data_IF_295025418381
#
_entry.id   IF_295025418381
#
_cell.length_a   1.000
_cell.length_b   1.000
_cell.length_c   1.000
_cell.angle_alpha   90.00
_cell.angle_beta   90.00
_cell.angle_gamma   90.00
#
_symmetry.space_group_name_H-M   'P 1'
#
loop_
_entity.id
_entity.type
_entity.pdbx_description
1 polymer ?
#
# COMPACT_ATOMS: atom_id res chain seq x y z
N UNK A 1 -44.39 13.86 -15.99
CA UNK A 1 -45.28 15.30 -16.01
C UNK A 1 -45.80 15.54 -17.10
N UNK A 2 -45.25 15.19 -18.21
CA UNK A 2 -45.73 15.38 -19.54
C UNK A 2 -46.94 14.41 -20.21
N UNK A 3 -48.08 14.66 -20.09
CA UNK A 3 -49.30 13.61 -19.96
C UNK A 3 -49.19 13.11 -21.70
N UNK A 4 -48.95 14.31 -22.40
CA UNK A 4 -48.59 13.95 -23.87
C UNK A 4 -47.27 13.26 -24.34
N UNK A 5 -46.31 12.68 -23.34
CA UNK A 5 -44.90 11.66 -23.65
C UNK A 5 -45.12 10.56 -24.64
N UNK A 6 -44.73 10.22 -25.13
CA UNK A 6 -45.44 9.25 -26.36
C UNK A 6 -43.85 8.53 -26.10
N UNK A 7 -42.89 8.75 -25.30
CA UNK A 7 -41.90 7.86 -25.14
C UNK A 7 -41.65 7.11 -25.04
N UNK A 8 -40.84 5.75 -25.23
CA UNK A 8 -40.93 4.93 -24.70
C UNK A 8 -39.95 4.69 -23.62
N UNK A 9 -38.90 5.44 -23.55
CA UNK A 9 -37.95 5.48 -22.28
C UNK A 9 -38.57 6.53 -21.31
N UNK A 10 -39.00 6.86 -20.73
CA UNK A 10 -39.18 7.73 -19.63
C UNK A 10 -38.39 8.55 -18.83
N UNK A 11 -37.18 8.24 -18.91
CA UNK A 11 -36.33 8.52 -18.11
C UNK A 11 -35.90 9.88 -18.23
N UNK A 12 -35.63 10.46 -16.55
CA UNK A 12 -35.56 12.01 -16.54
C UNK A 12 -34.38 12.35 -17.11
N UNK A 13 -34.04 13.20 -18.54
CA UNK A 13 -32.65 13.25 -18.73
C UNK A 13 -32.09 14.90 -18.25
N UNK A 14 -33.53 15.78 -18.94
CA UNK A 14 -33.30 17.46 -18.01
C UNK A 14 -34.66 17.93 -17.46
N UNK A 15 -34.55 19.08 -16.64
CA UNK A 15 -35.38 19.94 -16.22
C UNK A 15 -35.38 21.25 -16.24
N UNK A 16 -36.34 21.69 -17.60
CA UNK A 16 -36.45 23.03 -17.45
C UNK A 16 -36.78 23.81 -16.54
N UNK A 17 -36.38 25.47 -16.11
CA UNK A 17 -36.99 26.31 -15.50
C UNK A 17 -37.68 27.43 -16.21
N UNK A 18 -37.46 27.59 -17.44
CA UNK A 18 -38.31 28.23 -18.19
C UNK A 18 -40.06 28.35 -17.63
N UNK A 19 -40.37 29.70 -17.98
CA UNK A 19 -41.62 29.99 -17.57
C UNK A 19 -42.57 29.31 -18.70
N UNK A 20 -42.17 29.35 -19.80
CA UNK A 20 -42.78 28.53 -20.67
C UNK A 20 -42.84 26.78 -20.92
N UNK A 21 -42.27 26.56 -20.42
CA UNK A 21 -41.92 24.85 -20.08
C UNK A 21 -42.64 24.78 -18.47
N UNK A 22 -42.71 25.36 -17.52
CA UNK A 22 -43.05 25.58 -16.14
C UNK A 22 -44.91 25.52 -16.44
N UNK A 23 -44.77 26.20 -17.53
CA UNK A 23 -46.79 26.78 -17.57
C UNK A 23 -47.36 25.41 -17.69
N UNK A 24 -46.76 24.23 -18.52
CA UNK A 24 -46.88 22.84 -18.77
C UNK A 24 -47.51 22.12 -17.51
N UNK A 25 -46.86 22.45 -16.49
CA UNK A 25 -46.56 21.58 -15.24
C UNK A 25 -47.36 22.54 -13.95
N UNK A 26 -48.29 23.24 -13.85
CA UNK A 26 -48.64 24.31 -12.92
C UNK A 26 -47.56 25.82 -12.68
N UNK A 27 -47.11 25.97 -12.93
CA UNK A 27 -46.00 26.29 -12.99
C UNK A 27 -44.78 26.04 -12.09
N UNK A 28 -44.20 25.00 -12.36
CA UNK A 28 -43.26 23.68 -11.65
C UNK A 28 -42.27 23.94 -12.32
N UNK A 29 -40.97 23.75 -12.55
CA UNK A 29 -39.77 23.41 -13.12
C UNK A 29 -40.43 21.66 -13.70
N UNK A 30 -40.32 21.53 -14.98
CA UNK A 30 -40.52 20.50 -15.88
C UNK A 30 -39.51 19.35 -16.30
N UNK A 31 -39.70 18.23 -15.74
CA UNK A 31 -38.70 17.19 -15.92
C UNK A 31 -39.33 16.53 -17.29
N UNK A 32 -38.69 16.65 -18.45
CA UNK A 32 -38.30 16.07 -19.75
C UNK A 32 -37.48 14.94 -19.63
N UNK A 33 -38.38 13.64 -20.69
CA UNK A 33 -37.29 12.73 -20.92
C UNK A 33 -36.23 13.32 -22.54
N UNK A 34 -35.64 11.97 -23.00
CA UNK A 34 -34.73 12.92 -24.17
C UNK A 34 -35.62 13.36 -25.30
N UNK A 35 -36.62 12.17 -25.87
CA UNK A 35 -37.83 12.77 -26.70
C UNK A 35 -38.11 14.43 -26.78
N UNK A 36 -38.70 14.22 -25.22
CA UNK A 36 -39.52 15.40 -25.09
C UNK A 36 -38.80 16.86 -24.86
N UNK A 37 -37.62 16.34 -24.49
CA UNK A 37 -36.32 17.50 -24.47
C UNK A 37 -36.04 17.86 -25.78
N UNK A 38 -35.93 16.99 -27.26
CA UNK A 38 -35.13 17.46 -28.11
C UNK A 38 -36.38 18.14 -28.85
N UNK A 39 -37.94 17.79 -28.32
CA UNK A 39 -38.64 18.27 -29.47
C UNK A 39 -39.15 19.68 -28.49
N UNK A 40 -38.85 20.16 -27.40
CA UNK A 40 -39.27 21.19 -26.41
C UNK A 40 -38.11 22.19 -26.67
N UNK A 41 -36.56 21.92 -26.51
CA UNK A 41 -35.48 22.66 -26.87
C UNK A 41 -34.57 21.90 -27.94
N UNK A 42 -34.56 23.01 -29.30
CA UNK A 42 -33.95 22.58 -30.11
C UNK A 42 -33.72 24.07 -30.48
N UNK A 43 -32.75 24.06 -31.88
CA UNK A 43 -32.43 25.57 -32.50
C UNK A 43 -33.81 26.35 -33.22
N UNK A 44 -34.79 26.31 -32.91
CA UNK A 44 -36.62 27.06 -33.35
C UNK A 44 -36.86 27.40 -32.33
N UNK A 45 -36.81 26.62 -30.95
CA UNK A 45 -37.61 26.86 -29.59
C UNK A 45 -36.66 26.59 -28.61
N UNK A 46 -36.63 26.91 -27.23
CA UNK A 46 -36.22 26.75 -26.02
C UNK A 46 -34.89 26.69 -26.16
N UNK A 47 -34.02 27.17 -26.80
CA UNK A 47 -32.46 27.39 -26.57
C UNK A 47 -31.91 28.53 -25.27
N UNK A 48 -32.77 29.49 -25.45
CA UNK A 48 -32.40 30.46 -24.37
C UNK A 48 -33.20 29.67 -23.06
N UNK A 49 -33.78 28.71 -22.93
CA UNK A 49 -34.13 28.19 -21.32
C UNK A 49 -33.10 27.45 -21.04
N UNK A 50 -33.14 28.39 -19.19
CA UNK A 50 -32.36 27.88 -18.41
C UNK A 50 -33.12 26.50 -18.13
N UNK A 51 -31.29 25.25 -18.17
CA UNK A 51 -31.74 23.50 -18.15
C UNK A 51 -30.78 23.25 -17.43
N UNK A 52 -31.35 22.30 -16.51
CA UNK A 52 -30.73 21.12 -15.76
C UNK A 52 -30.44 19.95 -16.31
N UNK A 53 -29.48 19.85 -16.48
CA UNK A 53 -29.47 18.00 -17.03
C UNK A 53 -28.35 17.55 -16.35
N UNK A 54 -28.13 15.58 -16.66
CA UNK A 54 -27.75 14.93 -15.71
C UNK A 54 -26.55 15.58 -16.52
N UNK A 55 -25.29 15.30 -15.39
CA UNK A 55 -23.88 14.98 -15.59
C UNK A 55 -23.17 13.97 -16.73
N UNK A 56 -22.71 14.56 -17.27
CA UNK A 56 -21.45 14.12 -18.42
C UNK A 56 -20.88 12.69 -17.55
N UNK A 57 -20.20 11.92 -18.49
CA UNK A 57 -19.67 10.93 -17.80
C UNK A 57 -18.27 11.76 -16.95
N UNK A 58 -17.31 11.71 -16.37
CA UNK A 58 -16.31 12.27 -15.58
C UNK A 58 -15.32 13.02 -17.31
N UNK A 59 -14.87 11.62 -17.58
CA UNK A 59 -13.87 11.99 -19.00
C UNK A 59 -14.29 12.89 -20.17
N UNK A 60 -15.69 12.97 -20.18
CA UNK A 60 -16.44 13.36 -21.27
C UNK A 60 -16.29 14.95 -21.28
N UNK A 61 -16.51 15.16 -19.95
CA UNK A 61 -16.44 16.88 -19.24
C UNK A 61 -15.29 17.51 -19.76
N UNK A 62 -15.68 19.16 -19.45
CA UNK A 62 -14.69 19.83 -19.49
C UNK A 62 -13.41 19.98 -18.28
N UNK A 63 -12.32 20.20 -18.75
CA UNK A 63 -11.19 19.97 -17.56
C UNK A 63 -12.02 21.04 -15.92
N UNK A 64 -12.14 21.86 -16.05
CA UNK A 64 -12.89 23.05 -14.76
C UNK A 64 -13.93 21.98 -14.38
N UNK A 65 -14.97 21.33 -14.73
CA UNK A 65 -15.94 20.52 -14.55
C UNK A 65 -15.62 19.49 -14.14
N UNK A 66 -14.59 18.85 -14.58
CA UNK A 66 -13.79 17.35 -14.03
C UNK A 66 -13.44 17.86 -12.64
N UNK A 67 -12.15 18.76 -12.53
CA UNK A 67 -11.91 19.15 -11.17
C UNK A 67 -13.47 19.17 -10.35
N UNK A 68 -14.48 19.93 -10.56
CA UNK A 68 -14.90 20.27 -9.61
C UNK A 68 -15.88 18.82 -9.23
N UNK A 69 -15.89 17.96 -9.81
CA UNK A 69 -16.67 16.55 -10.13
C UNK A 69 -15.52 15.79 -9.02
N UNK A 70 -14.46 15.88 -9.35
CA UNK A 70 -13.22 15.04 -8.38
C UNK A 70 -13.02 15.74 -7.26
N UNK A 71 -13.42 16.79 -7.34
CA UNK A 71 -13.45 17.56 -5.57
C UNK A 71 -14.75 17.33 -4.69
N UNK A 72 -15.28 17.16 -5.47
CA UNK A 72 -16.83 17.20 -5.31
C UNK A 72 -16.74 15.55 -4.74
N UNK A 73 -16.58 14.57 -5.50
CA UNK A 73 -16.80 13.28 -4.76
C UNK A 73 -15.19 12.95 -3.56
N UNK A 74 -13.98 13.63 -3.72
CA UNK A 74 -12.87 13.35 -2.67
C UNK A 74 -13.92 14.05 -1.50
N UNK A 75 -14.23 15.24 -1.11
CA UNK A 75 -14.56 15.60 -0.26
C UNK A 75 -15.94 15.35 -0.11
N UNK A 76 -17.21 14.58 -0.41
CA UNK A 76 -18.26 13.39 -0.08
C UNK A 76 -17.46 12.10 0.91
N UNK A 77 -16.55 11.16 0.21
CA UNK A 77 -16.13 10.53 0.98
C UNK A 77 -14.93 10.73 2.00
N UNK A 78 -14.50 11.93 2.34
CA UNK A 78 -14.03 12.25 3.16
C UNK A 78 -14.80 12.61 4.53
N UNK A 79 -16.02 13.07 4.03
CA UNK A 79 -17.14 13.39 5.51
C UNK A 79 -17.57 12.41 5.92
N UNK A 80 -17.72 10.91 5.49
CA UNK A 80 -18.07 9.72 5.88
C UNK A 80 -17.23 9.31 6.74
N UNK A 81 -16.32 10.18 7.68
CA UNK A 81 -15.43 9.73 9.11
C UNK A 81 -16.79 9.72 9.84
N UNK A 82 -16.62 8.70 10.99
CA UNK A 82 -17.30 8.86 12.34
C UNK A 82 -17.23 10.01 13.29
N UNK A 83 -18.31 10.31 13.87
CA UNK A 83 -17.58 11.72 14.93
C UNK A 83 -16.81 11.25 16.31
N UNK A 84 -16.67 9.96 16.26
CA UNK A 84 -15.46 10.12 17.22
C UNK A 84 -13.79 10.01 16.21
N UNK A 85 -13.32 10.60 17.16
CA UNK A 85 -12.37 11.16 16.80
C UNK A 85 -10.97 10.08 17.53
N UNK A 86 -10.78 8.89 16.81
CA UNK A 86 -9.88 7.94 17.51
C UNK A 86 -8.85 9.33 18.02
N UNK A 87 -8.83 9.02 19.24
CA UNK A 87 -7.59 9.47 19.52
C UNK A 87 -7.26 8.61 20.39
N UNK A 88 -6.11 8.27 19.81
CA UNK A 88 -4.70 7.19 20.46
C UNK A 88 -4.54 7.24 21.45
N UNK A 89 -4.71 5.81 22.79
CA UNK A 89 -3.92 6.21 23.58
C UNK A 89 -2.63 7.34 23.68
N UNK A 90 -1.81 7.10 23.05
CA UNK A 90 -0.64 7.91 22.96
C UNK A 90 -0.50 9.23 22.09
N UNK A 91 -1.69 9.88 22.18
CA UNK A 91 -1.56 11.38 21.73
C UNK A 91 -0.39 12.23 22.89
N UNK A 92 0.05 13.09 22.14
CA UNK A 92 0.61 14.48 23.05
C UNK A 92 -0.35 15.01 23.58
N UNK A 93 -0.03 16.36 24.40
CA UNK A 93 -1.41 17.00 25.26
C UNK A 93 -1.39 17.58 23.56
N UNK A 94 -0.53 18.08 22.83
CA UNK A 94 -0.58 19.32 22.01
C UNK A 94 -1.63 18.68 21.03
N UNK A 95 -1.32 17.21 20.51
CA UNK A 95 -1.78 16.54 19.46
C UNK A 95 -4.00 16.02 19.70
N UNK A 96 -3.96 16.52 21.07
CA UNK A 96 -5.12 16.27 22.31
C UNK A 96 -5.70 17.25 22.26
N UNK A 97 -5.12 18.13 22.19
CA UNK A 97 -5.94 19.71 22.11
C UNK A 97 -6.33 20.32 20.55
N UNK A 98 -5.62 19.90 19.80
CA UNK A 98 -5.40 20.45 18.24
C UNK A 98 -7.48 19.36 17.86
N UNK A 99 -7.16 18.38 18.37
CA UNK A 99 -8.62 17.46 17.83
C UNK A 99 -9.70 17.92 18.77
N UNK A 100 -9.47 18.25 19.99
CA UNK A 100 -9.98 18.79 20.55
C UNK A 100 -10.55 20.03 20.28
N UNK A 101 -9.62 21.07 19.34
CA UNK A 101 -9.93 22.33 18.75
C UNK A 101 -10.77 22.00 17.47
N UNK A 102 -10.33 21.34 16.77
CA UNK A 102 -10.67 20.80 15.44
C UNK A 102 -12.99 19.68 15.92
N UNK A 103 -12.98 19.69 17.21
CA UNK A 103 -14.26 19.15 17.26
C UNK A 103 -14.88 20.30 17.87
N UNK A 104 -14.32 21.37 18.39
CA UNK A 104 -14.72 22.83 19.16
C UNK A 104 -15.02 24.09 18.34
N UNK A 105 -14.59 23.54 17.05
CA UNK A 105 -14.91 24.76 16.04
C UNK A 105 -16.47 24.71 15.70
N UNK A 106 -17.06 25.93 15.64
CA UNK A 106 -18.58 26.35 15.37
C UNK A 106 -18.76 26.25 14.40
N UNK A 107 -17.94 25.93 13.03
CA UNK A 107 -18.12 26.16 11.67
C UNK A 107 -18.54 24.64 10.89
N UNK A 108 -18.55 23.73 11.70
CA UNK A 108 -19.11 22.49 11.10
C UNK A 108 -20.43 22.31 11.84
N UNK A 109 -21.59 22.15 10.53
CA UNK A 109 -23.04 21.90 10.80
C UNK A 109 -22.97 20.46 11.56
N UNK A 110 -23.90 20.89 12.76
CA UNK A 110 -24.12 19.61 13.30
C UNK A 110 -24.77 18.30 12.90
N UNK A 111 -24.30 17.82 11.71
CA UNK A 111 -24.49 16.61 10.99
C UNK A 111 -24.41 15.53 11.64
N UNK A 112 -25.66 14.50 11.55
CA UNK A 112 -25.67 13.08 12.42
C UNK A 112 -24.73 12.39 11.53
N UNK A 113 -24.27 10.99 12.33
CA UNK A 113 -23.41 10.39 11.51
C UNK A 113 -24.24 9.73 10.50
N UNK A 114 -25.47 9.74 10.59
CA UNK A 114 -26.28 9.08 9.22
C UNK A 114 -26.01 9.80 8.22
N UNK A 115 -26.22 11.38 8.42
CA UNK A 115 -26.02 12.39 7.29
C UNK A 115 -24.88 11.91 6.79
N UNK A 116 -23.25 12.28 7.48
CA UNK A 116 -22.04 11.62 7.13
C UNK A 116 -21.76 10.64 6.41
N UNK A 117 -22.62 9.72 6.78
CA UNK A 117 -22.45 8.51 5.99
C UNK A 117 -23.13 8.21 4.69
N UNK A 118 -24.00 8.97 4.70
CA UNK A 118 -25.07 9.40 3.31
C UNK A 118 -24.02 9.86 2.80
N UNK A 119 -23.61 11.20 2.64
CA UNK A 119 -22.48 11.70 2.12
C UNK A 119 -21.37 10.38 1.50
N UNK A 120 -21.10 9.93 2.50
CA UNK A 120 -19.86 9.20 1.75
C UNK A 120 -20.24 7.90 0.61
N UNK A 121 -22.12 7.51 0.69
CA UNK A 121 -22.77 6.82 -0.08
C UNK A 121 -22.79 7.78 -1.39
N UNK A 122 -23.12 9.03 -1.66
CA UNK A 122 -23.51 9.95 -2.40
C UNK A 122 -21.92 9.82 -3.31
N UNK A 123 -20.90 10.19 -2.47
CA UNK A 123 -19.37 10.08 -3.25
C UNK A 123 -19.10 8.76 -3.67
N UNK A 124 -19.25 7.78 -3.18
CA UNK A 124 -19.13 6.78 -3.59
C UNK A 124 -19.90 6.05 -5.49
N UNK A 125 -21.57 6.72 -5.36
CA UNK A 125 -22.01 6.48 -6.49
C UNK A 125 -21.69 7.76 -7.71
N UNK A 126 -21.15 8.91 -7.59
CA UNK A 126 -20.80 9.28 -8.58
C UNK A 126 -19.45 8.85 -8.92
N UNK A 127 -18.14 8.52 -8.15
CA UNK A 127 -17.33 7.72 -8.30
C UNK A 127 -17.43 6.73 -9.41
N UNK A 128 -18.17 5.64 -8.71
CA UNK A 128 -19.07 4.42 -9.75
C UNK A 128 -19.90 5.10 -10.97
N UNK A 129 -20.35 5.95 -10.66
CA UNK A 129 -21.24 6.21 -12.01
C UNK A 129 -20.76 6.91 -13.30
N UNK A 130 -19.84 7.78 -12.89
CA UNK A 130 -19.26 8.78 -13.55
C UNK A 130 -17.74 8.39 -13.78
N UNK A 131 -17.34 8.19 -13.27
CA UNK A 131 -15.60 7.82 -13.38
C UNK A 131 -14.92 6.73 -13.81
N UNK A 132 -15.96 6.11 -14.53
CA UNK A 132 -15.64 4.71 -14.81
C UNK A 132 -13.95 4.74 -15.82
N UNK A 133 -13.31 3.66 -15.32
CA UNK A 133 -11.88 4.04 -16.02
C UNK A 133 -11.68 4.04 -17.95
N UNK A 134 -10.73 3.94 -18.42
CA UNK A 134 -11.28 3.93 -19.79
C UNK A 134 -10.06 4.45 -20.18
N UNK A 135 -9.18 4.36 -21.84
CA UNK A 135 -7.49 4.34 -21.74
C UNK A 135 -7.31 5.97 -21.88
N UNK A 136 -8.26 6.92 -22.02
CA UNK A 136 -7.75 8.20 -21.90
C UNK A 136 -7.74 9.08 -20.44
N UNK A 137 -8.05 7.77 -19.21
CA UNK A 137 -8.29 8.20 -18.12
C UNK A 137 -6.64 8.87 -17.47
N UNK A 138 -7.06 10.10 -16.61
CA UNK A 138 -5.48 10.57 -16.47
C UNK A 138 -4.66 10.02 -15.05
N UNK A 139 -4.31 9.60 -15.11
CA UNK A 139 -3.50 8.80 -14.10
C UNK A 139 -3.43 9.41 -12.69
N UNK A 140 -3.20 10.79 -12.47
CA UNK A 140 -3.16 11.64 -11.65
C UNK A 140 -4.32 11.16 -10.77
N UNK A 141 -5.63 11.84 -11.50
CA UNK A 141 -6.56 12.11 -11.26
C UNK A 141 -7.48 10.45 -10.59
N UNK A 142 -7.63 9.42 -11.53
CA UNK A 142 -7.38 8.46 -11.10
C UNK A 142 -6.63 7.97 -9.67
N UNK A 143 -5.12 7.78 -9.60
CA UNK A 143 -4.93 8.00 -8.83
C UNK A 143 -4.94 8.78 -6.81
N UNK A 144 -5.68 9.78 -7.16
CA UNK A 144 -6.38 10.63 -5.82
C UNK A 144 -7.71 9.90 -5.80
N UNK A 145 -8.24 9.85 -7.05
CA UNK A 145 -10.04 9.30 -6.47
C UNK A 145 -9.73 7.38 -5.51
N UNK A 146 -8.98 6.93 -6.40
CA UNK A 146 -8.28 5.70 -5.37
C UNK A 146 -8.06 5.36 -4.22
N UNK A 147 -7.07 6.59 -3.80
CA UNK A 147 -6.19 6.60 -2.62
C UNK A 147 -7.38 7.05 -1.31
N UNK A 148 -8.14 8.04 -1.89
CA UNK A 148 -9.56 8.70 -1.33
C UNK A 148 -10.39 7.71 -1.19
N UNK A 149 -10.70 6.70 -2.16
CA UNK A 149 -11.51 5.14 -2.01
C UNK A 149 -10.83 4.31 -0.94
N UNK A 150 -9.81 4.60 -0.54
CA UNK A 150 -9.11 3.43 0.28
C UNK A 150 -9.13 3.71 1.37
N UNK A 151 -8.64 5.27 1.69
CA UNK A 151 -9.37 5.83 2.77
C UNK A 151 -10.53 5.30 3.49
N UNK A 152 -11.39 5.78 2.23
CA UNK A 152 -12.83 5.64 2.79
C UNK A 152 -13.58 4.40 2.90
N UNK A 153 -12.62 2.85 2.60
CA UNK A 153 -12.89 1.97 3.15
C UNK A 153 -12.39 1.89 4.13
N UNK A 154 -11.62 2.30 4.92
CA UNK A 154 -10.82 2.32 6.44
C UNK A 154 -11.53 3.44 7.44
N UNK A 155 -12.19 4.54 6.77
CA UNK A 155 -13.33 5.10 7.90
C UNK A 155 -14.23 4.28 8.14
N UNK A 156 -14.82 3.43 7.40
CA UNK A 156 -16.29 2.93 7.16
C UNK A 156 -16.05 1.46 8.08
N UNK A 157 -14.86 0.51 7.90
CA UNK A 157 -14.44 -0.58 8.30
C UNK A 157 -15.36 -1.27 9.83
N UNK A 158 -15.33 0.39 10.52
CA UNK A 158 -15.58 0.05 11.80
C UNK A 158 -17.23 1.09 12.33
N UNK A 159 -17.52 1.16 11.38
CA UNK A 159 -19.09 1.86 11.50
C UNK A 159 -20.34 0.83 12.09
N UNK A 160 -20.29 1.29 13.34
CA UNK A 160 -20.97 0.49 14.67
C UNK A 160 -22.84 0.98 14.33
N UNK A 161 -23.03 0.47 13.39
CA UNK A 161 -24.70 0.45 13.45
C UNK A 161 -25.59 -0.46 11.99
N UNK A 162 -25.78 -1.34 12.54
CA UNK A 162 -26.51 -2.38 12.33
C UNK A 162 -27.09 -2.37 10.62
N UNK A 163 -28.22 -1.23 10.16
CA UNK A 163 -28.76 -0.88 9.29
C UNK A 163 -27.86 -0.08 8.13
N UNK A 164 -26.75 0.96 8.74
CA UNK A 164 -26.36 1.47 8.16
C UNK A 164 -25.17 0.88 7.32
N UNK A 165 -24.60 -0.20 8.35
CA UNK A 165 -23.84 -0.90 7.97
C UNK A 165 -23.88 -2.42 6.76
N UNK A 166 -25.07 -2.90 7.01
CA UNK A 166 -25.23 -3.59 5.40
C UNK A 166 -25.86 -2.64 4.06
N UNK A 167 -25.65 -1.62 4.34
CA UNK A 167 -26.20 -0.81 3.01
C UNK A 167 -24.03 -0.29 2.50
N UNK A 168 -23.65 -0.23 3.90
CA UNK A 168 -22.13 0.17 2.87
C UNK A 168 -21.74 -1.01 2.57
N UNK A 169 -21.45 -2.15 3.29
CA UNK A 169 -21.05 -3.44 2.51
C UNK A 169 -21.39 -3.57 1.88
N UNK A 170 -22.89 -3.40 1.24
CA UNK A 170 -23.87 -4.01 -0.10
C UNK A 170 -22.85 -2.71 -1.36
N UNK A 171 -22.76 -1.57 -1.07
CA UNK A 171 -22.36 -0.59 -2.09
C UNK A 171 -20.74 -0.94 -2.13
N UNK A 172 -19.82 -1.50 -1.10
CA UNK A 172 -18.51 -2.56 -1.31
C UNK A 172 -18.18 -3.45 -2.62
N UNK A 173 -19.16 -4.35 -1.93
CA UNK A 173 -19.30 -5.54 -2.64
C UNK A 173 -20.41 -5.35 -3.90
N UNK A 174 -21.68 -4.78 -3.93
CA UNK A 174 -21.82 -4.85 -5.37
C UNK A 174 -21.78 -4.18 -6.05
N UNK A 175 -20.66 -2.43 -6.12
CA UNK A 175 -20.34 -1.55 -6.82
C UNK A 175 -19.43 -1.43 -6.96
N UNK A 176 -18.46 -0.76 -5.45
CA UNK A 176 -16.88 -0.65 -5.88
C UNK A 176 -15.79 -1.51 -6.10
N UNK A 177 -16.31 -2.96 -5.75
CA UNK A 177 -15.51 -4.23 -6.15
C UNK A 177 -15.47 -4.49 -7.65
N UNK A 178 -16.67 -4.21 -8.21
CA UNK A 178 -16.58 -3.93 -9.88
C UNK A 178 -16.30 -3.25 -10.36
N UNK A 179 -16.21 -2.19 -9.71
CA UNK A 179 -14.87 -0.87 -10.11
C UNK A 179 -13.62 -0.79 -10.31
N UNK A 180 -13.15 -1.59 -8.61
CA UNK A 180 -11.73 -1.74 -8.55
C UNK A 180 -11.46 -2.92 -9.67
N UNK A 181 -12.20 -4.10 -10.09
CA UNK A 181 -11.45 -4.96 -10.91
C UNK A 181 -11.63 -4.44 -12.15
N UNK A 182 -12.51 -3.69 -12.71
CA UNK A 182 -11.94 -2.99 -14.16
C UNK A 182 -10.28 -2.38 -13.91
N UNK A 183 -10.35 -1.59 -12.78
CA UNK A 183 -8.98 -0.53 -12.55
C UNK A 183 -8.23 -1.69 -12.81
N UNK A 184 -8.03 -2.71 -11.67
CA UNK A 184 -6.95 -3.98 -11.83
C UNK A 184 -6.71 -4.03 -13.30
N UNK A 185 -7.62 -4.42 -14.21
CA UNK A 185 -7.38 -4.76 -15.20
C UNK A 185 -6.63 -3.80 -16.46
N UNK A 186 -6.74 -2.91 -15.90
CA UNK A 186 -6.83 -1.18 -17.06
C UNK A 186 -5.83 -0.88 -16.80
N UNK A 187 -5.56 -0.04 -15.45
CA UNK A 187 -4.32 0.71 -14.56
C UNK A 187 -4.33 0.15 -13.45
N UNK A 188 -3.49 -1.39 -13.83
CA UNK A 188 -2.60 -2.11 -12.64
C UNK A 188 -1.83 -1.40 -11.64
N UNK A 189 -0.75 -0.51 -12.42
CA UNK A 189 0.28 0.01 -12.12
C UNK A 189 -0.20 1.25 -10.82
N UNK A 190 -1.21 1.86 -11.97
CA UNK A 190 -1.96 2.92 -10.51
C UNK A 190 -2.69 2.70 -9.30
N UNK A 191 -3.09 1.37 -9.49
CA UNK A 191 -3.80 1.06 -8.44
C UNK A 191 -2.84 0.58 -7.22
N UNK A 192 -1.47 0.12 -7.81
CA UNK A 192 -0.29 -0.70 -6.97
C UNK A 192 0.11 0.46 -6.42
N UNK A 193 0.51 1.66 -6.89
CA UNK A 193 1.01 2.94 -6.97
C UNK A 193 -0.21 3.59 -5.52
N UNK A 194 -1.24 3.44 -5.99
CA UNK A 194 -1.97 3.99 -4.88
C UNK A 194 -1.21 3.04 -3.12
N UNK A 195 -1.25 2.16 -3.24
CA UNK A 195 -1.11 0.87 -2.24
C UNK A 195 0.04 1.11 -1.22
N UNK A 196 1.44 2.19 -1.79
CA UNK A 196 2.45 1.78 -1.31
C UNK A 196 2.52 2.98 0.09
N UNK A 197 3.90 2.61 0.50
CA UNK A 197 3.93 3.45 1.72
C UNK A 197 3.97 4.92 1.77
N UNK A 198 4.51 5.65 0.50
CA UNK A 198 4.57 6.28 0.28
C UNK A 198 4.27 6.38 -1.20
N UNK A 199 3.15 7.09 -1.31
CA UNK A 199 2.35 7.24 -2.73
C UNK A 199 2.93 8.48 -3.36
N UNK A 200 2.75 8.53 -4.57
CA UNK A 200 2.75 9.60 -5.29
C UNK A 200 2.06 11.27 -4.69
N UNK A 201 2.84 12.27 -4.55
CA UNK A 201 1.37 13.33 -4.01
C UNK A 201 0.30 13.61 -4.45
N UNK A 202 -0.37 13.01 -5.71
CA UNK A 202 -1.42 13.71 -6.09
C UNK A 202 -2.09 12.69 -5.61
N UNK A 203 -1.41 11.60 -4.91
CA UNK A 203 -2.69 10.69 -3.81
C UNK A 203 -2.33 10.21 -2.26
N UNK A 204 -1.45 11.63 -1.84
CA UNK A 204 -1.35 11.86 -0.67
C UNK A 204 -2.86 12.82 0.06
N UNK A 205 -3.81 11.91 -0.28
CA UNK A 205 -5.04 12.17 0.07
C UNK A 205 -6.23 11.86 1.18
N UNK A 206 -6.44 12.27 2.33
CA UNK A 206 -7.32 11.60 3.02
C UNK A 206 -6.59 10.66 4.67
N UNK A 207 -7.45 11.12 5.54
CA UNK A 207 -6.35 10.36 6.54
C UNK A 207 -5.47 10.99 7.15
N UNK A 208 -4.53 10.18 7.50
CA UNK A 208 -2.71 10.69 8.22
C UNK A 208 -2.12 11.90 7.07
N UNK A 209 -2.67 11.79 6.01
CA UNK A 209 -2.24 12.59 4.75
C UNK A 209 -3.02 14.09 5.28
N UNK A 210 -3.22 14.70 5.77
CA UNK A 210 -4.33 15.76 6.39
C UNK A 210 -4.20 16.24 7.63
N UNK A 211 -3.49 15.20 8.37
CA UNK A 211 -2.89 15.40 9.82
C UNK A 211 -1.23 15.44 9.97
N UNK A 212 -0.95 16.01 11.25
CA UNK A 212 0.24 16.27 11.59
C UNK A 212 0.69 14.70 12.55
N UNK A 213 1.10 13.75 12.08
CA UNK A 213 1.55 13.00 12.77
C UNK A 213 3.13 12.04 12.50
N UNK A 214 3.27 10.94 13.58
CA UNK A 214 5.20 10.65 13.43
C UNK A 214 4.76 9.91 12.44
N UNK A 215 6.36 9.49 11.45
CA UNK A 215 6.51 8.57 10.62
C UNK A 215 5.91 6.93 10.89
N UNK A 216 5.82 6.76 11.91
CA UNK A 216 5.67 5.20 12.70
C UNK A 216 3.79 5.22 12.20
N UNK A 217 3.18 6.42 12.99
CA UNK A 217 1.88 6.91 12.73
C UNK A 217 1.49 6.40 11.70
N UNK A 218 1.77 7.18 10.89
CA UNK A 218 2.15 7.42 9.13
C UNK A 218 1.66 5.97 8.30
N UNK A 219 3.20 5.19 8.67
CA UNK A 219 2.83 3.68 8.34
C UNK A 219 2.48 2.65 9.10
N UNK A 220 1.64 2.95 10.44
CA UNK A 220 0.60 2.07 10.97
C UNK A 220 -1.12 1.97 10.48
N UNK A 221 -0.92 3.76 10.26
CA UNK A 221 -2.06 3.72 9.75
C UNK A 221 -2.42 3.33 7.80
N UNK A 222 -1.32 3.47 7.50
CA UNK A 222 -1.53 2.93 6.00
C UNK A 222 -1.57 1.15 6.19
N UNK A 223 -1.02 0.81 6.77
CA UNK A 223 -1.05 -0.73 6.47
C UNK A 223 -2.45 -0.88 7.29
N UNK A 224 -2.78 -0.28 7.86
CA UNK A 224 -4.46 -0.40 8.17
C UNK A 224 -5.59 -0.67 7.43
N UNK A 225 -4.81 0.76 6.54
CA UNK A 225 -5.83 0.89 5.46
C UNK A 225 -6.18 -0.34 4.17
N UNK A 226 -4.31 -1.35 4.12
CA UNK A 226 -4.32 -1.88 3.55
C UNK A 226 -5.50 -3.54 4.01
N UNK A 227 -5.03 -3.47 5.51
CA UNK A 227 -5.95 -4.92 6.02
C UNK A 227 -7.71 -4.44 5.73
N UNK A 228 -8.21 -3.20 5.65
CA UNK A 228 -9.49 -2.51 5.38
C UNK A 228 -9.75 -2.98 3.84
N UNK A 229 -8.95 -3.25 3.12
CA UNK A 229 -9.24 -3.99 1.83
C UNK A 229 -8.93 -5.54 1.65
N UNK A 230 -8.79 -6.14 2.40
CA UNK A 230 -8.75 -7.45 2.31
C UNK A 230 -9.69 -8.36 2.17
N UNK A 231 -10.90 -8.13 3.02
CA UNK A 231 -12.10 -8.87 2.92
C UNK A 231 -12.94 -8.77 1.75
N UNK A 232 -12.64 -7.76 0.49
CA UNK A 232 -13.11 -7.95 -0.69
C UNK A 232 -12.00 -8.10 -1.34
N UNK A 233 -11.18 -9.20 -1.17
CA UNK A 233 -10.10 -9.57 -2.26
C UNK A 233 -9.23 -8.65 -3.25
N UNK A 234 -9.38 -7.31 -2.82
CA UNK A 234 -8.82 -6.40 -3.64
C UNK A 234 -6.95 -6.55 -3.56
N UNK A 235 -6.56 -6.83 -2.98
CA UNK A 235 -5.10 -7.55 -2.38
C UNK A 235 -4.85 -8.76 -2.85
N UNK A 236 -4.73 -8.94 -3.71
CA UNK A 236 -4.35 -10.26 -4.53
C UNK A 236 -2.85 -10.97 -4.10
N UNK A 237 -1.73 -12.07 -4.65
CA UNK A 237 -0.97 -12.53 -4.19
C UNK A 237 0.15 -11.48 -4.99
N UNK A 238 -0.53 -10.77 -6.46
CA UNK A 238 0.39 -10.31 -7.30
C UNK A 238 0.79 -9.23 -6.73
N UNK A 239 -0.68 -8.30 -6.37
CA UNK A 239 -0.28 -7.04 -5.81
C UNK A 239 0.78 -7.19 -4.40
N UNK A 240 -0.15 -8.08 -3.23
CA UNK A 240 1.09 -8.43 -2.19
C UNK A 240 2.74 -8.79 -2.43
N UNK A 241 2.87 -9.09 -3.08
CA UNK A 241 4.30 -9.25 -4.03
C UNK A 241 5.30 -8.06 -4.16
N UNK A 242 4.22 -7.24 -4.86
CA UNK A 242 4.67 -6.14 -4.98
C UNK A 242 4.79 -5.23 -4.15
N UNK A 243 3.85 -5.00 -3.36
CA UNK A 243 3.67 -3.63 -2.26
C UNK A 243 4.29 -4.07 -0.85
N UNK A 244 4.16 -5.60 -0.43
CA UNK A 244 5.05 -5.39 1.08
C UNK A 244 6.18 -5.70 0.82
N UNK A 245 7.00 -5.82 -0.13
CA UNK A 245 8.50 -4.79 0.37
C UNK A 245 9.15 -3.60 0.17
N UNK A 246 7.91 -2.90 -0.36
CA UNK A 246 8.01 -1.53 -0.14
C UNK A 246 7.70 -0.99 1.47
N UNK A 247 6.96 -2.08 2.01
CA UNK A 247 6.03 -1.70 3.27
C UNK A 247 7.31 -2.11 4.44
N UNK A 248 8.14 -2.86 4.27
CA UNK A 248 9.15 -3.60 5.17
C UNK A 248 10.07 -2.71 4.94
N UNK A 249 10.38 -2.27 4.10
CA UNK A 249 11.49 -1.11 3.48
C UNK A 249 11.18 -0.01 4.21
N UNK A 250 10.36 0.63 4.04
CA UNK A 250 9.83 1.73 4.72
C UNK A 250 9.66 1.20 6.42
N UNK A 251 9.50 0.85 7.06
CA UNK A 251 9.55 0.07 8.36
C UNK A 251 10.76 -0.09 8.87
N UNK A 252 11.66 -0.63 7.91
CA UNK A 252 13.14 -1.25 8.44
C UNK A 252 14.25 0.36 8.38
N UNK A 253 13.82 1.49 7.62
CA UNK A 253 14.18 2.82 7.41
C UNK A 253 13.83 3.62 8.12
N UNK A 254 12.54 3.71 8.08
CA UNK A 254 11.98 4.95 8.93
C UNK A 254 10.97 5.12 10.29
N UNK A 255 11.04 3.75 10.93
CA UNK A 255 10.59 3.39 12.13
C UNK A 255 11.70 3.15 13.21
N UNK A 256 11.54 4.31 14.85
CA UNK A 256 12.78 4.07 15.32
C UNK A 256 12.80 3.16 15.99
N UNK A 257 13.37 2.35 16.70
CA UNK A 257 13.27 0.86 17.61
C UNK A 257 12.68 0.77 18.48
N UNK A 258 12.57 2.52 18.75
CA UNK A 258 11.95 2.15 20.20
C UNK A 258 10.58 1.95 19.59
N UNK A 259 9.95 2.58 18.59
CA UNK A 259 8.29 3.00 18.43
C UNK A 259 7.81 1.69 17.11
N UNK A 260 9.00 1.10 16.82
CA UNK A 260 8.93 -1.02 16.27
C UNK A 260 8.03 -1.57 16.98
N UNK A 261 7.75 -1.81 18.00
CA UNK A 261 6.54 -2.74 19.06
C UNK A 261 5.59 -2.24 18.36
N UNK A 262 5.14 -0.87 18.47
CA UNK A 262 3.59 -0.35 17.34
C UNK A 262 3.08 -0.66 16.75
N UNK A 263 4.14 -1.56 15.78
CA UNK A 263 3.53 -2.05 14.45
C UNK A 263 3.24 -3.74 15.03
N UNK A 264 3.92 -4.35 15.84
CA UNK A 264 3.63 -5.38 15.92
C UNK A 264 2.26 -6.20 15.58
N UNK A 265 1.59 -5.88 16.79
CA UNK A 265 0.39 -6.03 15.98
C UNK A 265 -0.70 -6.43 14.88
N UNK A 266 0.24 -5.55 14.09
CA UNK A 266 -0.51 -5.87 12.72
C UNK A 266 0.27 -6.26 11.70
N UNK A 267 1.58 -6.41 11.57
CA UNK A 267 2.39 -7.19 11.47
C UNK A 267 2.28 -8.52 11.86
N UNK A 268 1.94 -9.04 12.69
CA UNK A 268 2.00 -10.01 13.42
C UNK A 268 0.66 -11.23 12.46
N UNK A 269 -0.55 -9.81 12.49
CA UNK A 269 -2.07 -10.60 12.33
C UNK A 269 -1.84 -10.69 10.55
N UNK A 270 -0.80 -9.87 9.66
CA UNK A 270 -1.14 -9.57 8.25
C UNK A 270 -0.01 -10.70 7.76
N UNK A 271 1.02 -11.23 8.48
CA UNK A 271 1.82 -11.86 7.86
C UNK A 271 1.57 -13.32 9.18
N UNK A 272 0.73 -13.58 9.25
CA UNK A 272 0.67 -14.50 9.98
C UNK A 272 0.32 -16.08 9.20
N UNK A 273 1.01 -17.23 8.51
CA UNK A 273 0.93 -18.25 7.67
C UNK A 273 -0.44 -18.61 7.92
N UNK A 274 -0.84 -18.58 9.13
CA UNK A 274 -2.61 -19.69 9.51
C UNK A 274 -3.58 -18.91 9.70
N UNK A 275 -3.27 -17.71 10.13
CA UNK A 275 -4.36 -16.81 10.57
C UNK A 275 -4.55 -15.46 9.65
N UNK A 276 -3.71 -15.40 8.96
CA UNK A 276 -3.77 -14.56 8.27
C UNK A 276 -5.22 -14.13 7.23
N UNK A 277 -6.22 -12.64 7.33
CA UNK A 277 -7.04 -12.58 6.60
C UNK A 277 -6.88 -12.71 4.80
N UNK A 278 -5.34 -12.95 4.35
CA UNK A 278 -5.48 -12.93 3.18
C UNK A 278 -5.74 -14.82 2.50
N UNK A 279 -6.01 -15.04 3.47
CA UNK A 279 -5.98 -16.77 3.23
C UNK A 279 -4.34 -17.03 1.97
N UNK A 280 -3.45 -16.62 1.92
CA UNK A 280 -2.34 -17.05 1.83
C UNK A 280 -1.67 -18.56 2.56
N UNK A 281 -1.39 -19.48 1.66
CA UNK A 281 -0.43 -20.28 2.67
C UNK A 281 0.98 -19.79 2.89
N UNK A 282 1.62 -20.09 3.56
CA UNK A 282 2.85 -20.10 3.97
C UNK A 282 3.61 -19.67 2.85
N UNK A 283 3.72 -20.33 1.75
CA UNK A 283 4.09 -20.02 0.53
C UNK A 283 4.25 -18.83 -0.24
N UNK A 284 3.03 -18.62 -0.32
CA UNK A 284 2.37 -17.13 -0.67
C UNK A 284 2.83 -16.25 0.02
N UNK A 285 2.14 -16.10 1.15
CA UNK A 285 2.66 -15.16 2.02
C UNK A 285 4.46 -14.44 2.08
N UNK A 286 5.04 -15.74 2.23
CA UNK A 286 6.65 -14.64 2.15
C UNK A 286 7.02 -14.79 0.41
N UNK A 287 6.33 -15.21 -0.83
CA UNK A 287 6.71 -15.32 -1.50
C UNK A 287 7.53 -13.75 -1.94
N UNK A 288 7.44 -13.19 -1.48
CA UNK A 288 8.62 -11.64 -2.04
C UNK A 288 10.08 -11.66 -1.35
N UNK A 289 9.74 -12.49 -0.33
CA UNK A 289 10.86 -12.64 0.32
C UNK A 289 11.75 -13.61 -0.15
N UNK A 290 11.50 -14.81 -0.97
CA UNK A 290 11.79 -15.98 -1.22
C UNK A 290 12.52 -15.63 -2.64
N UNK A 291 11.75 -14.75 -3.60
CA UNK A 291 12.11 -14.51 -5.29
C UNK A 291 13.37 -12.99 -4.95
N UNK A 292 13.64 -12.77 -3.68
CA UNK A 292 15.27 -11.80 -3.56
C UNK A 292 16.39 -12.68 -2.92
N UNK A 293 16.37 -13.82 -2.99
CA UNK A 293 17.58 -14.96 -2.78
C UNK A 293 17.37 -15.74 -3.92
N UNK A 294 16.85 -15.22 -5.00
CA UNK A 294 16.59 -16.35 -6.25
C UNK A 294 17.81 -15.38 -7.38
N UNK A 295 19.04 -15.78 -7.84
CA UNK A 295 19.75 -15.25 -9.00
C UNK A 295 20.06 -13.89 -8.35
N UNK A 296 20.10 -13.31 -7.22
CA UNK A 296 20.08 -11.46 -6.65
C UNK A 296 21.67 -11.21 -6.52
N UNK A 297 21.53 -10.15 -6.07
CA UNK A 297 22.96 -9.71 -5.86
C UNK A 297 22.80 -9.32 -3.88
N UNK A 298 24.31 -9.52 -3.54
CA UNK A 298 23.92 -9.40 -2.40
C UNK A 298 23.38 -8.58 -1.36
N UNK A 299 23.20 -7.47 -2.19
CA UNK A 299 22.48 -5.91 -1.98
C UNK A 299 21.23 -5.94 -1.63
N UNK A 300 20.33 -6.94 -2.35
CA UNK A 300 19.68 -7.58 -2.39
C UNK A 300 18.68 -8.65 -1.59
N UNK A 301 19.77 -9.14 -0.90
CA UNK A 301 20.01 -10.45 -0.48
C UNK A 301 19.76 -10.07 1.34
N UNK A 302 20.52 -8.22 1.64
CA UNK A 302 21.02 -7.79 2.75
C UNK A 302 19.88 -7.04 3.15
N UNK A 303 19.38 -6.53 1.99
CA UNK A 303 18.01 -6.00 2.11
C UNK A 303 16.65 -6.67 2.62
N UNK A 304 16.65 -7.52 2.02
CA UNK A 304 15.79 -8.80 2.55
C UNK A 304 15.98 -9.68 4.26
N UNK A 305 16.89 -9.63 4.66
CA UNK A 305 17.37 -10.28 5.26
C UNK A 305 17.39 -8.62 6.78
N UNK A 306 17.55 -7.61 6.44
CA UNK A 306 17.13 -6.91 7.23
C UNK A 306 15.30 -6.68 7.23
N UNK A 307 14.57 -6.81 6.46
CA UNK A 307 13.44 -7.31 6.68
C UNK A 307 12.98 -8.57 7.75
N UNK A 308 13.30 -9.66 7.68
CA UNK A 308 13.41 -10.80 8.36
C UNK A 308 14.40 -10.66 9.73
N UNK A 309 14.54 -9.68 9.82
CA UNK A 309 15.20 -8.97 11.12
C UNK A 309 14.40 -8.06 11.73
N UNK A 310 13.97 -7.80 11.13
CA UNK A 310 12.51 -6.49 11.66
C UNK A 310 12.10 -7.66 12.03
N UNK A 311 11.04 -8.12 11.29
CA UNK A 311 9.90 -9.24 11.73
C UNK A 311 9.84 -10.01 13.02
N UNK A 312 11.78 -10.98 13.12
CA UNK A 312 12.12 -11.51 14.08
C UNK A 312 12.26 -10.49 15.61
N UNK A 313 12.86 -9.22 15.33
CA UNK A 313 12.79 -8.38 16.39
C UNK A 313 11.08 -8.13 16.86
N UNK A 314 10.27 -8.12 16.18
CA UNK A 314 8.98 -8.03 16.41
C UNK A 314 8.52 -9.11 17.36
N UNK A 315 9.07 -10.50 17.12
CA UNK A 315 8.55 -11.71 17.92
C UNK A 315 7.85 -11.99 16.29
N UNK A 316 7.56 -12.06 15.16
CA UNK A 316 6.59 -12.69 14.15
C UNK A 316 7.71 -13.95 14.21
N UNK A 317 6.47 -14.74 14.38
CA UNK A 317 7.05 -16.30 13.90
C UNK A 317 7.14 -16.68 12.50
N UNK A 318 8.45 -16.88 11.80
CA UNK A 318 8.58 -16.99 10.45
C UNK A 318 8.17 -18.84 10.42
N UNK A 319 8.10 -19.58 9.49
CA UNK A 319 8.10 -20.71 9.42
C UNK A 319 9.49 -21.35 9.16
N UNK A 320 10.67 -22.10 9.50
CA UNK A 320 11.86 -22.37 9.31
C UNK A 320 11.94 -23.06 8.52
N UNK A 321 10.70 -23.97 8.01
CA UNK A 321 11.59 -24.85 6.92
C UNK A 321 11.25 -23.84 5.55
N UNK A 322 10.86 -21.77 5.30
CA UNK A 322 10.85 -21.12 4.60
C UNK A 322 12.68 -20.63 4.22
N UNK A 323 12.49 -19.83 6.11
CA UNK A 323 13.88 -19.59 5.88
C UNK A 323 15.27 -19.90 5.72
N UNK A 324 14.92 -21.52 5.68
CA UNK A 324 16.03 -22.54 5.28
C UNK A 324 16.12 -22.73 4.07
N UNK A 325 15.20 -22.64 3.03
CA UNK A 325 14.70 -22.59 2.04
C UNK A 325 15.41 -21.20 1.28
N UNK A 326 14.75 -19.84 1.99
CA UNK A 326 15.53 -19.01 1.37
C UNK A 326 17.18 -18.42 1.81
N UNK A 327 17.96 -19.26 2.55
CA UNK A 327 18.91 -19.26 3.15
C UNK A 327 19.84 -20.39 1.65
N UNK A 328 19.38 -20.86 2.00
CA UNK A 328 20.26 -22.15 1.02
C UNK A 328 19.78 -21.34 -0.46
N UNK A 329 18.63 -20.89 -1.16
CA UNK A 329 18.99 -20.41 -2.07
C UNK A 329 19.69 -19.05 -2.38
N UNK A 330 19.59 -18.71 -1.26
CA UNK A 330 20.63 -16.96 -1.27
C UNK A 330 22.07 -17.31 -1.30
N UNK A 331 22.61 -18.58 -0.77
CA UNK A 331 23.84 -18.83 -0.41
C UNK A 331 24.37 -19.55 -2.22
N UNK A 332 23.61 -20.31 -2.70
CA UNK A 332 24.00 -20.57 -3.90
C UNK A 332 23.87 -19.86 -4.92
N UNK A 333 23.13 -18.26 -5.07
CA UNK A 333 22.81 -17.61 -5.73
C UNK A 333 24.55 -16.24 -5.72
N UNK A 334 25.09 -16.25 -4.25
CA UNK A 334 25.90 -15.66 -3.85
C UNK A 334 27.40 -16.57 -4.53
N UNK A 335 27.18 -17.65 -4.70
CA UNK A 335 28.27 -18.56 -5.39
C UNK A 335 28.26 -18.05 -6.97
N UNK A 336 27.14 -18.32 -7.09
CA UNK A 336 26.88 -17.73 -8.74
C UNK A 336 27.23 -16.93 -9.48
N UNK A 337 27.46 -16.05 -8.48
CA UNK A 337 28.19 -14.67 -8.61
C UNK A 337 29.41 -14.23 -8.72
N UNK A 338 29.95 -15.35 -8.20
CA UNK A 338 31.64 -15.42 -7.63
C UNK A 338 32.41 -16.03 -9.34
N UNK A 339 31.20 -17.20 -9.50
CA UNK A 339 31.83 -17.96 -10.99
C UNK A 339 31.96 -17.24 -12.54
N UNK A 340 31.14 -16.19 -12.62
CA UNK A 340 30.93 -14.87 -13.45
C UNK A 340 31.66 -14.21 -13.28
N UNK A 341 32.71 -13.98 -13.40
CA UNK A 341 33.89 -12.95 -13.46
C UNK A 341 33.49 -11.69 -15.21
N UNK A 342 33.19 -10.94 -14.69
CA UNK A 342 32.99 -9.58 -15.96
C UNK A 342 34.20 -9.81 -17.16
N UNK A 343 34.37 -10.99 -18.15
CA UNK A 343 34.90 -10.88 -18.82
C UNK A 343 33.91 -10.34 -20.11
N UNK A 344 34.56 -9.17 -20.36
CA UNK A 344 33.78 -8.40 -21.22
C UNK A 344 34.48 -9.48 -22.61
N UNK A 345 33.04 -9.86 -23.64
CA UNK A 345 33.69 -10.33 -25.01
C UNK A 345 31.42 -10.23 -25.51
N UNK A 346 31.31 -9.18 -26.26
CA UNK A 346 30.20 -9.39 -26.98
C UNK A 346 29.73 -10.75 -27.54
N UNK A 347 29.37 -11.67 -26.90
CA UNK A 347 29.11 -13.18 -28.23
C UNK A 347 26.89 -13.01 -27.63
N UNK A 348 26.21 -12.88 -28.95
CA UNK A 348 25.15 -12.92 -28.55
C UNK A 348 24.35 -14.72 -28.59
N UNK A 349 24.07 -15.22 -27.59
CA UNK A 349 23.07 -16.35 -27.36
C UNK A 349 22.16 -16.08 -26.21
N UNK A 350 20.75 -16.20 -26.54
CA UNK A 350 19.71 -15.97 -25.33
C UNK A 350 19.71 -17.11 -24.82
N UNK A 351 20.10 -16.66 -23.18
CA UNK A 351 20.12 -17.85 -21.91
C UNK A 351 19.14 -17.05 -21.04
N UNK A 352 18.11 -17.30 -19.74
CA UNK A 352 17.39 -16.65 -19.77
C UNK A 352 17.55 -15.97 -18.54
N UNK A 353 16.92 -14.71 -18.88
CA UNK A 353 16.45 -13.48 -17.62
C UNK A 353 17.56 -13.40 -16.37
N UNK A 354 18.75 -13.42 -16.63
CA UNK A 354 19.24 -12.53 -14.60
C UNK A 354 17.84 -12.19 -14.01
N UNK A 355 17.65 -12.79 -12.82
CA UNK A 355 16.46 -11.82 -12.05
C UNK A 355 16.94 -10.11 -11.87
N UNK A 356 15.95 -9.69 -13.05
CA UNK A 356 15.74 -8.32 -13.35
C UNK A 356 16.02 -7.39 -12.25
N UNK A 357 15.73 -8.44 -10.48
CA UNK A 357 15.21 -7.49 -9.34
C UNK A 357 16.32 -6.52 -8.78
N UNK A 358 16.14 -5.43 -8.81
CA UNK A 358 16.72 -4.37 -8.18
C UNK A 358 16.46 -3.99 -6.66
N UNK A 359 17.47 -3.82 -6.07
CA UNK A 359 17.32 -3.23 -4.36
C UNK A 359 15.62 -2.35 -4.47
N UNK A 360 14.55 -2.33 -3.50
CA UNK A 360 13.92 -1.23 -3.20
C UNK A 360 14.10 0.11 -3.04
N UNK A 361 14.86 0.79 -3.88
CA UNK A 361 14.85 2.60 -3.81
C UNK A 361 13.60 3.55 -3.49
N UNK A 362 13.81 4.13 -2.20
CA UNK A 362 12.80 5.22 -2.37
C UNK A 362 12.85 6.38 -3.00
N UNK A 363 12.26 6.78 -4.03
CA UNK A 363 12.45 7.89 -4.54
C UNK A 363 12.36 8.96 -3.88
N UNK A 364 14.30 9.58 -3.22
CA UNK A 364 14.31 10.38 -2.72
C UNK A 364 14.29 11.32 -3.31
N UNK A 365 13.06 11.91 -4.47
CA UNK A 365 12.52 12.97 -5.32
C UNK A 365 11.59 13.94 -5.04
N UNK A 366 10.88 12.94 -4.25
CA UNK A 366 9.59 13.80 -3.12
C UNK A 366 10.01 14.55 -2.13
N UNK A 367 9.97 15.74 -1.98
CA UNK A 367 10.69 16.75 -0.65
C UNK A 367 9.63 15.82 0.44
N UNK A 368 10.88 15.61 1.61
CA UNK A 368 10.25 15.93 2.66
C UNK A 368 9.69 16.76 3.37
N UNK A 369 8.37 16.71 3.01
CA UNK A 369 7.57 18.29 3.57
C UNK A 369 7.45 17.65 4.94
N UNK A 370 8.73 18.99 5.16
CA UNK A 370 8.18 19.69 6.55
C UNK A 370 7.62 19.02 7.89
N UNK A 371 7.60 17.67 8.25
CA UNK A 371 7.43 17.24 9.55
C UNK A 371 8.84 16.88 9.99
N UNK A 372 9.27 17.75 10.33
CA UNK A 372 10.55 17.96 11.22
C UNK A 372 10.53 18.36 12.72
N UNK A 373 10.22 16.89 13.12
CA UNK A 373 10.67 16.55 14.84
C UNK A 373 10.99 15.84 15.06
N UNK A 374 12.81 15.81 14.85
CA UNK A 374 13.78 14.86 15.39
C UNK A 374 14.92 15.69 14.26
N UNK A 375 16.06 16.16 15.62
CA UNK A 375 17.60 16.39 15.52
C UNK A 375 17.92 15.02 15.60
N UNK A 376 18.03 14.05 14.84
CA UNK A 376 19.11 12.90 14.58
C UNK A 376 19.25 11.78 13.67
N UNK A 377 19.10 12.24 12.74
CA UNK A 377 19.33 12.30 11.41
C UNK A 377 20.69 12.42 10.64
N UNK A 378 21.71 12.17 11.71
CA UNK A 378 23.10 12.55 11.36
C UNK A 378 23.77 11.27 11.73
N UNK A 379 23.22 10.09 11.95
CA UNK A 379 24.16 8.46 12.57
C UNK A 379 24.12 7.23 11.16
N UNK A 380 22.84 7.40 10.50
CA UNK A 380 22.61 5.87 9.47
C UNK A 380 23.13 5.76 8.31
N UNK A 381 23.14 7.13 7.50
CA UNK A 381 24.00 6.93 6.52
C UNK A 381 25.55 7.00 6.26
N UNK A 382 26.46 6.25 7.03
CA UNK A 382 27.82 5.87 6.31
C UNK A 382 27.68 4.65 5.28
N UNK A 383 27.57 5.43 4.12
CA UNK A 383 27.75 4.77 2.88
C UNK A 383 29.39 4.43 2.68
N UNK A 384 29.11 3.24 3.52
CA UNK A 384 30.62 2.33 3.52
C UNK A 384 30.45 1.71 2.34
N UNK A 385 31.22 1.52 1.49
CA UNK A 385 31.24 1.40 -0.03
C UNK A 385 31.83 -0.32 0.67
N UNK A 386 31.02 -1.02 1.52
CA UNK A 386 31.40 -2.24 1.97
C UNK A 386 32.16 -3.14 0.38
N UNK A 387 32.80 -4.04 0.66
CA UNK A 387 33.28 -5.05 -0.36
C UNK A 387 32.30 -6.16 -1.02
N UNK A 388 32.10 -6.11 -1.91
CA UNK A 388 31.12 -7.58 -1.82
C UNK A 388 31.41 -8.78 -1.18
N UNK A 389 32.63 -9.03 -1.05
CA UNK A 389 33.06 -10.15 0.11
C UNK A 389 32.28 -9.45 1.63
N UNK A 390 32.16 -8.27 1.90
CA UNK A 390 32.48 -8.32 3.14
C UNK A 390 30.43 -8.22 3.55
N UNK A 391 29.87 -7.86 2.15
CA UNK A 391 28.45 -7.90 1.95
C UNK A 391 27.96 -9.06 1.85
N UNK A 392 28.57 -10.34 1.44
CA UNK A 392 28.15 -11.76 1.29
C UNK A 392 28.07 -12.07 2.94
N UNK A 393 29.56 -11.83 3.51
CA UNK A 393 29.69 -12.22 4.92
C UNK A 393 28.97 -11.58 5.54
N UNK A 394 28.29 -10.49 6.25
CA UNK A 394 27.94 -9.75 6.53
C UNK A 394 25.95 -10.52 6.17
N UNK A 395 25.95 -11.20 5.29
CA UNK A 395 24.28 -11.96 5.05
C UNK A 395 24.24 -13.13 5.57
N UNK A 396 25.58 -13.49 4.93
CA UNK A 396 25.69 -14.95 6.53
C UNK A 396 25.86 -14.91 7.86
N UNK A 397 26.13 -13.65 8.20
CA UNK A 397 26.13 -13.42 9.75
C UNK A 397 24.45 -13.71 10.16
N UNK A 398 23.50 -12.64 8.97
CA UNK A 398 22.46 -12.20 8.91
C UNK A 398 21.14 -13.62 9.23
N UNK A 399 21.51 -14.16 8.12
CA UNK A 399 21.03 -15.53 8.18
C UNK A 399 21.44 -16.12 9.46
N UNK A 400 22.52 -16.34 10.08
CA UNK A 400 22.42 -17.15 11.04
C UNK A 400 22.00 -16.63 12.63
N UNK A 401 21.90 -15.49 12.49
CA UNK A 401 21.07 -14.37 13.36
C UNK A 401 19.86 -14.39 13.28
N UNK A 402 19.13 -14.57 12.32
CA UNK A 402 17.60 -14.72 12.00
C UNK A 402 17.32 -16.37 12.50
N UNK A 403 18.55 -17.22 12.09
CA UNK A 403 17.67 -18.98 12.32
C UNK A 403 17.57 -18.83 13.73
N UNK A 404 19.16 -18.47 14.34
CA UNK A 404 18.99 -18.47 15.91
C UNK A 404 17.62 -18.17 16.52
N UNK A 405 17.39 -17.10 16.65
CA UNK A 405 16.51 -16.46 17.30
C UNK A 405 15.28 -16.91 16.77
N UNK A 406 14.99 -17.28 15.61
CA UNK A 406 13.52 -17.95 14.68
C UNK A 406 13.37 -19.57 15.96
N UNK A 407 15.00 -19.98 15.89
CA UNK A 407 14.29 -21.53 16.28
C UNK A 407 14.16 -21.30 17.85
N UNK A 408 15.14 -20.28 18.81
CA UNK A 408 14.52 -20.15 19.94
C UNK A 408 12.77 -19.30 20.03
N UNK A 409 12.42 -18.96 19.32
CA UNK A 409 10.70 -18.66 19.27
C UNK A 409 10.30 -19.80 18.84
N UNK A 410 10.14 -20.60 17.85
CA UNK A 410 9.49 -22.30 17.80
C UNK A 410 9.48 -22.85 18.88
N UNK A 411 10.92 -22.66 19.83
CA UNK A 411 10.94 -23.77 21.08
C UNK A 411 12.02 -25.14 20.69
N UNK A 412 12.41 -24.62 19.91
CA UNK A 412 13.25 -25.82 19.30
C UNK A 412 14.07 -26.27 20.26
N UNK A 413 14.07 -27.84 20.98
CA UNK A 413 14.62 -28.39 21.86
C UNK A 413 16.22 -28.21 21.71
N UNK A 414 16.98 -28.20 22.71
CA UNK A 414 18.11 -28.14 22.58
C UNK A 414 19.00 -29.68 22.81
N UNK A 415 19.70 -30.10 21.96
CA UNK A 415 20.85 -31.46 22.71
C UNK A 415 19.70 -32.63 22.29
N UNK A 416 18.28 -32.20 20.74
CA UNK A 416 18.14 -33.39 20.13
C UNK A 416 18.48 -34.00 19.76
N UNK A 417 19.74 -34.10 19.21
CA UNK A 417 20.80 -34.86 18.43
C UNK A 417 21.12 -34.12 16.45
N UNK A 418 21.88 -35.03 15.73
CA UNK A 418 21.52 -34.36 14.99
C UNK A 418 20.80 -35.02 13.41
N UNK A 419 19.99 -35.49 14.44
CA UNK A 419 19.13 -36.53 13.18
C UNK A 419 17.55 -35.85 13.28
N UNK A 420 17.30 -35.14 13.80
CA UNK A 420 15.71 -34.11 13.42
C UNK A 420 16.13 -33.68 11.77
N UNK A 421 15.02 -33.14 11.91
CA UNK A 421 14.72 -32.43 10.04
C UNK A 421 15.36 -31.07 10.38
N UNK A 422 15.30 -30.25 11.76
CA UNK A 422 15.75 -28.90 11.98
C UNK A 422 17.51 -28.80 12.00
N UNK A 423 17.97 -29.87 12.33
CA UNK A 423 19.69 -29.93 12.44
C UNK A 423 19.51 -30.63 11.91
N UNK A 424 19.35 -31.27 10.42
CA UNK A 424 19.74 -31.72 9.43
C UNK A 424 19.59 -30.45 8.10
N UNK A 425 18.84 -29.57 8.36
CA UNK A 425 18.70 -28.64 7.97
C UNK A 425 20.02 -27.18 8.22
N UNK A 426 20.21 -27.27 9.36
CA UNK A 426 21.03 -26.27 9.85
C UNK A 426 22.44 -26.79 9.62
N UNK A 427 22.59 -28.19 9.53
CA UNK A 427 24.16 -28.55 9.00
C UNK A 427 24.42 -28.58 7.80
N UNK A 428 23.08 -28.37 6.64
CA UNK A 428 23.18 -28.43 5.74
C UNK A 428 23.67 -26.63 4.92
N UNK A 429 22.64 -25.78 5.96
CA UNK A 429 23.38 -24.34 6.12
C UNK A 429 24.36 -23.87 5.95
N UNK A 430 25.01 -24.71 7.41
CA UNK A 430 26.52 -24.36 7.77
C UNK A 430 27.05 -25.08 6.64
N UNK A 431 27.26 -26.25 6.17
CA UNK A 431 28.18 -26.63 4.93
C UNK A 431 28.02 -25.64 3.79
N UNK A 432 26.90 -25.40 3.37
CA UNK A 432 26.91 -24.49 2.10
C UNK A 432 27.61 -23.56 2.35
N UNK A 433 27.31 -22.77 3.66
CA UNK A 433 28.35 -21.37 3.83
C UNK A 433 29.92 -21.99 4.27
N UNK A 434 30.30 -22.96 4.84
CA UNK A 434 31.75 -22.85 4.55
C UNK A 434 32.44 -23.27 3.64
N UNK A 435 31.69 -23.45 2.78
CA UNK A 435 32.42 -23.87 1.51
C UNK A 435 32.51 -22.77 0.67
N UNK A 436 31.87 -21.64 1.25
CA UNK A 436 31.86 -20.35 0.43
C UNK A 436 33.13 -19.46 0.43
N UNK A 437 34.16 -18.88 -0.60
CA UNK A 437 35.38 -18.71 -0.77
C UNK A 437 35.54 -17.17 -0.03
N UNK A 438 34.59 -16.49 0.32
CA UNK A 438 34.68 -15.31 1.49
C UNK A 438 34.69 -15.74 2.76
N UNK A 439 34.93 -16.86 3.09
CA UNK A 439 34.88 -17.43 4.57
C UNK A 439 36.57 -17.77 4.79
N UNK A 440 37.16 -18.23 3.84
CA UNK A 440 38.46 -19.21 3.45
C UNK A 440 39.65 -18.32 4.11
N UNK A 441 40.46 -16.92 3.87
CA UNK A 441 41.12 -16.59 4.64
C UNK A 441 41.00 -15.14 3.76
N UNK A 442 41.62 -14.25 4.76
CA UNK A 442 41.42 -12.27 4.86
C UNK A 442 42.83 -12.18 5.24
N UNK A 443 43.55 -11.18 4.33
CA UNK A 443 44.83 -10.99 4.53
C UNK A 443 44.38 -9.34 4.66
N UNK A 444 44.69 -8.71 5.81
CA UNK A 444 44.89 -7.37 6.29
C UNK A 444 45.72 -6.57 5.73
N UNK A 445 45.49 -6.14 4.61
CA UNK A 445 46.19 -5.23 3.89
C UNK A 445 45.96 -3.72 3.19
N UNK A 446 46.45 -3.16 4.83
CA UNK A 446 45.94 -1.46 4.78
C UNK A 446 46.37 -1.03 5.88
N UNK A 447 45.99 0.44 7.08
CA UNK A 447 46.64 0.99 7.93
C UNK A 447 45.79 0.93 8.93
N UNK A 448 44.69 -0.30 8.86
CA UNK A 448 43.70 -0.19 10.11
C UNK A 448 43.38 -1.47 10.50
N UNK A 449 45.12 -2.18 10.93
CA UNK A 449 45.01 -3.51 11.35
C UNK A 449 44.36 -3.70 12.47
N UNK A 450 43.58 -2.98 13.23
CA UNK A 450 43.03 -3.06 14.78
C UNK A 450 42.02 -2.64 14.73
N UNK A 451 41.14 -2.87 13.61
CA UNK A 451 39.43 -2.89 13.04
C UNK A 451 39.50 -3.22 11.80
N UNK A 452 39.43 -4.15 11.44
CA UNK A 452 39.03 -4.89 9.70
C UNK A 452 37.85 -5.45 10.22
N UNK A 453 36.58 -4.73 9.24
CA UNK A 453 35.01 -5.32 9.31
C UNK A 453 35.23 -6.52 8.76
N UNK A 454 35.73 -6.38 7.67
CA UNK A 454 35.97 -8.75 7.55
C UNK A 454 36.39 -9.57 8.48
N UNK A 455 37.24 -9.24 9.31
CA UNK A 455 37.55 -10.41 10.27
C UNK A 455 36.51 -10.20 11.34
N UNK A 456 36.15 -8.92 11.68
CA UNK A 456 35.18 -9.05 12.73
C UNK A 456 33.68 -9.90 11.98
N UNK A 457 32.91 -9.66 11.46
CA UNK A 457 32.16 -10.45 10.95
C UNK A 457 32.48 -11.76 10.34
N UNK A 458 33.97 -12.35 10.35
CA UNK A 458 34.04 -13.79 10.25
C UNK A 458 34.48 -13.93 11.81
N UNK A 459 34.44 -13.21 13.08
CA UNK A 459 34.69 -13.60 13.89
C UNK A 459 33.62 -13.84 14.66
N UNK A 460 32.39 -13.20 14.29
CA UNK A 460 30.86 -12.95 14.89
C UNK A 460 29.87 -14.03 13.81
N UNK A 461 30.29 -14.26 12.47
CA UNK A 461 30.02 -15.84 12.37
C UNK A 461 30.33 -16.82 12.83
N UNK A 462 31.79 -17.26 13.41
CA UNK A 462 32.17 -18.15 13.97
C UNK A 462 31.57 -18.44 15.52
N UNK A 463 31.19 -17.68 15.93
CA UNK A 463 30.59 -17.07 17.33
C UNK A 463 29.09 -18.03 17.27
#
# INVERSE_FOLDING_TARGET
ENKNCRSSDKSVVSICFATECASYNGNHPIRYCLQCHNNRHNHRRGEDHIVHTCLKKAWDMDPEMQNYLVEAIVNLLKEARSTTPEIPKDMTDIQTKAALLNALTPNTTNLSVEERQLMGRFGVWLLVGLCAPNENTPPEVLGRLLSMLFHWFHVTAYSFDDQAECTLEKLKTDYVCGWLNEICKSHFTILVSCLLPHPADYARVGGHWDMLVSRTSHLKNGLNRIFCLVPYEVITTEIWDYVMPHWLEAVAKDVPEKELPELKMLLSKILDPDMSPLGFDAKKMYHFVSIRFKQTTPKVQEQALNWLQVLTSLEIIIPLHLLFTFFEDGINSLKENDIQPSNGEEEKEECPRKSSISPVVEDDSAQTSGLSDDEAQTSRQNLCQHSDAELKLSCCVLMLDIVLKQMERHEVERHTGIHTVVAQDICRLLRSMLCAPWLISHLCTGSGKTECMHCELAIVWHQ
#
